data_IF_942526594436
#
_entry.id   IF_942526594436
#
_cell.length_a   1.000
_cell.length_b   1.000
_cell.length_c   1.000
_cell.angle_alpha   90.00
_cell.angle_beta   90.00
_cell.angle_gamma   90.00
#
_symmetry.space_group_name_H-M   'P 1'
#
loop_
_entity.id
_entity.type
_entity.pdbx_description
1 polymer ?
#
# COMPACT_ATOMS: atom_id res chain seq x y z
N UNK A 1 -20.12 19.44 -0.26
CA UNK A 1 -18.86 19.18 0.78
C UNK A 1 -18.55 18.16 0.04
N UNK A 2 -17.13 18.03 0.62
CA UNK A 2 -16.04 16.76 0.19
C UNK A 2 -15.99 16.10 1.80
N UNK A 3 -17.04 14.20 1.90
CA UNK A 3 -16.96 13.63 3.30
C UNK A 3 -15.15 13.68 4.04
N UNK A 4 -15.36 14.12 4.75
CA UNK A 4 -14.47 13.90 5.34
C UNK A 4 -13.26 12.71 6.02
N UNK A 5 -12.25 12.69 5.04
CA UNK A 5 -11.22 11.53 5.18
C UNK A 5 -10.54 11.20 6.65
N UNK A 6 -10.40 9.58 6.86
CA UNK A 6 -9.61 9.84 8.21
C UNK A 6 -8.39 8.65 8.14
N UNK A 7 -7.28 8.90 7.63
CA UNK A 7 -6.03 7.72 7.53
C UNK A 7 -6.28 7.10 8.59
N UNK A 8 -6.65 5.63 8.48
CA UNK A 8 -6.26 4.90 9.48
C UNK A 8 -5.18 4.17 9.46
N UNK A 9 -4.19 4.25 10.59
CA UNK A 9 -2.82 3.99 10.77
C UNK A 9 -2.55 2.89 12.04
N UNK A 10 -1.52 1.59 11.29
CA UNK A 10 -0.97 1.32 12.36
C UNK A 10 0.44 2.12 13.56
N UNK A 11 -0.16 1.86 14.71
CA UNK A 11 -0.01 2.84 16.54
C UNK A 11 1.16 1.88 16.87
N UNK A 12 1.96 2.52 17.66
CA UNK A 12 2.14 2.32 18.54
C UNK A 12 1.23 2.20 20.04
N UNK A 13 1.67 1.51 21.62
CA UNK A 13 0.49 2.31 22.47
C UNK A 13 1.77 3.58 22.89
N UNK A 14 3.02 3.92 22.73
CA UNK A 14 3.44 5.08 23.18
C UNK A 14 2.93 6.42 21.98
N UNK A 15 2.46 5.99 21.19
CA UNK A 15 1.69 7.07 20.19
C UNK A 15 2.52 8.00 19.18
N UNK A 16 4.23 6.97 19.00
CA UNK A 16 5.28 7.73 18.07
C UNK A 16 4.58 7.75 16.60
N UNK A 17 4.87 8.66 16.17
CA UNK A 17 4.62 9.17 14.72
C UNK A 17 5.96 9.54 13.65
N UNK A 18 6.80 9.06 14.29
CA UNK A 18 8.09 8.95 13.43
C UNK A 18 8.69 8.95 12.21
N UNK A 19 7.74 7.31 11.76
CA UNK A 19 8.28 6.53 10.77
C UNK A 19 6.99 6.62 9.86
N UNK A 20 7.23 5.51 8.53
CA UNK A 20 6.15 5.34 7.70
C UNK A 20 4.98 5.84 7.88
N UNK A 21 3.45 5.40 7.75
CA UNK A 21 2.40 5.84 7.72
C UNK A 21 1.96 7.03 9.39
N UNK A 22 2.78 6.57 10.23
CA UNK A 22 2.49 7.00 11.73
C UNK A 22 2.89 8.49 11.06
N UNK A 23 4.13 8.85 10.64
CA UNK A 23 4.77 10.19 10.20
C UNK A 23 3.93 10.55 9.05
N UNK A 24 3.09 9.80 8.64
CA UNK A 24 2.35 10.80 7.15
C UNK A 24 0.81 11.06 7.98
N UNK A 25 0.61 10.15 9.26
CA UNK A 25 -0.26 10.62 9.55
C UNK A 25 -0.31 11.87 10.72
N UNK A 26 1.05 11.88 11.61
CA UNK A 26 1.03 13.65 12.20
C UNK A 26 0.90 15.02 11.11
N UNK A 27 2.17 14.80 10.02
CA UNK A 27 1.86 15.11 9.07
C UNK A 27 1.18 15.80 8.05
N UNK A 28 0.33 14.91 7.94
CA UNK A 28 -0.65 15.12 6.60
C UNK A 28 -2.08 14.98 7.05
N UNK A 29 -2.22 14.76 8.23
CA UNK A 29 -3.75 14.39 9.11
C UNK A 29 -3.78 14.81 10.09
N UNK A 30 -2.70 15.56 11.06
CA UNK A 30 -2.78 16.42 11.83
C UNK A 30 -3.12 15.32 13.42
N UNK A 31 -2.61 13.96 13.07
CA UNK A 31 -2.86 13.06 14.39
C UNK A 31 -1.18 13.55 15.45
N UNK A 32 -1.99 13.72 16.74
CA UNK A 32 -1.15 14.31 17.98
C UNK A 32 0.12 13.29 18.77
N UNK A 33 1.06 13.57 18.71
CA UNK A 33 1.94 13.07 19.66
C UNK A 33 1.76 12.44 20.79
N UNK A 34 1.53 10.76 21.15
CA UNK A 34 1.25 10.17 22.19
C UNK A 34 -0.56 9.94 22.11
N UNK A 35 -1.12 10.30 21.13
CA UNK A 35 -2.05 9.41 20.61
C UNK A 35 -2.47 8.04 19.92
N UNK A 36 -1.87 7.29 20.91
CA UNK A 36 -1.72 5.77 20.30
C UNK A 36 -3.48 5.14 19.62
N UNK A 37 -4.66 5.39 20.26
CA UNK A 37 -6.11 4.60 20.00
C UNK A 37 -6.74 5.72 19.50
N UNK A 38 -7.47 5.19 18.57
CA UNK A 38 -8.79 6.23 18.36
C UNK A 38 -8.27 7.40 17.41
N UNK A 39 -9.72 8.23 17.16
CA UNK A 39 -9.25 9.77 16.45
C UNK A 39 -8.03 10.22 16.85
N UNK A 40 -7.55 10.82 16.48
CA UNK A 40 -6.31 12.05 16.64
C UNK A 40 -6.23 12.99 14.99
N UNK A 41 -6.75 14.02 15.58
CA UNK A 41 -6.83 15.21 14.09
C UNK A 41 -7.89 14.54 12.87
N UNK A 42 -7.45 14.40 11.61
CA UNK A 42 -7.98 13.48 10.94
C UNK A 42 -7.57 11.97 10.24
N UNK A 43 -6.79 11.42 11.54
CA UNK A 43 -5.90 10.08 11.36
C UNK A 43 -6.71 9.39 12.59
N UNK A 44 -6.60 7.61 12.65
CA UNK A 44 -7.14 7.11 13.39
C UNK A 44 -6.16 5.84 13.31
N UNK A 45 -5.54 6.05 15.08
CA UNK A 45 -4.42 4.65 15.54
C UNK A 45 -5.12 3.39 15.46
N UNK A 46 -4.30 2.10 15.11
CA UNK A 46 -4.83 0.83 15.62
C UNK A 46 -3.58 0.52 15.96
N UNK A 47 -3.40 0.66 17.48
CA UNK A 47 -2.13 -0.32 18.26
C UNK A 47 -1.97 -1.50 17.80
N UNK A 48 -0.57 -1.65 17.19
CA UNK A 48 -0.28 -3.24 17.44
C UNK A 48 0.97 -3.67 18.36
N UNK A 49 1.92 -2.44 18.86
CA UNK A 49 3.05 -2.69 19.37
C UNK A 49 3.02 -1.62 20.76
N UNK A 50 3.30 -2.14 21.60
CA UNK A 50 3.62 -1.55 23.27
C UNK A 50 4.83 -0.43 22.75
N UNK A 51 4.83 0.03 24.17
CA UNK A 51 5.72 1.50 24.13
C UNK A 51 7.31 0.85 24.03
N UNK A 52 7.78 -0.64 24.50
CA UNK A 52 9.00 -0.90 24.23
C UNK A 52 9.21 -1.49 22.48
N UNK A 53 7.88 -1.61 22.13
CA UNK A 53 7.75 -1.84 20.22
C UNK A 53 7.46 -3.38 20.44
N UNK A 54 7.51 -3.87 21.15
CA UNK A 54 6.96 -5.88 21.18
C UNK A 54 5.32 -5.29 20.45
N UNK A 55 4.98 -6.41 19.98
CA UNK A 55 3.74 -6.85 19.79
C UNK A 55 2.81 -6.71 20.61
N UNK A 56 1.61 -6.28 20.21
CA UNK A 56 0.58 -6.45 21.44
C UNK A 56 0.21 -8.19 20.90
N UNK A 57 -0.82 -8.44 21.92
CA UNK A 57 -1.70 -9.56 22.09
C UNK A 57 -2.66 -9.59 20.63
N UNK A 58 -3.07 -10.40 19.57
CA UNK A 58 -4.15 -10.54 18.29
C UNK A 58 -5.32 -9.91 19.71
N UNK A 59 -5.56 -10.74 20.53
CA UNK A 59 -7.11 -10.17 21.26
C UNK A 59 -7.22 -8.90 21.67
N UNK A 60 -6.25 -7.83 21.99
CA UNK A 60 -5.44 -6.66 21.93
C UNK A 60 -6.11 -6.09 20.63
N UNK A 61 -5.15 -6.59 19.73
CA UNK A 61 -5.48 -5.79 18.05
C UNK A 61 -6.73 -6.06 17.73
N UNK A 62 -7.48 -7.58 18.30
CA UNK A 62 -9.09 -7.47 17.44
C UNK A 62 -9.68 -6.53 18.37
N UNK A 63 -9.51 -6.24 19.52
CA UNK A 63 -10.37 -5.23 20.36
C UNK A 63 -10.68 -4.00 19.57
N UNK A 64 -9.59 -3.50 19.42
CA UNK A 64 -9.06 -2.13 18.90
C UNK A 64 -9.70 -2.07 17.11
N UNK A 65 -9.23 -2.80 16.25
CA UNK A 65 -10.17 -2.99 15.16
C UNK A 65 -11.91 -3.17 15.29
N UNK A 66 -12.58 -4.03 16.12
CA UNK A 66 -13.40 -4.23 16.67
C UNK A 66 -14.37 -2.42 16.79
N UNK A 67 -13.04 -1.99 17.68
CA UNK A 67 -13.19 0.03 17.95
C UNK A 67 -13.72 0.76 16.97
N UNK A 68 -12.72 0.52 15.52
CA UNK A 68 -12.77 1.63 14.55
C UNK A 68 -13.89 0.81 13.63
N UNK A 69 -14.25 -0.41 13.66
CA UNK A 69 -14.85 -0.69 12.86
C UNK A 69 -16.79 -0.45 13.04
N UNK A 70 -16.81 -0.34 14.36
CA UNK A 70 -18.15 0.57 15.49
C UNK A 70 -17.52 1.95 15.23
N UNK A 71 -16.47 2.48 15.15
CA UNK A 71 -16.06 4.32 15.43
C UNK A 71 -17.05 4.59 13.76
N UNK A 72 -16.41 3.59 12.09
CA UNK A 72 -16.64 4.34 11.26
C UNK A 72 -18.14 3.99 10.60
N UNK A 73 -19.06 2.95 11.40
CA UNK A 73 -20.35 2.25 11.29
C UNK A 73 -21.16 4.05 12.01
N UNK A 74 -20.62 4.04 13.11
CA UNK A 74 -21.33 5.50 13.98
C UNK A 74 -20.92 6.52 12.98
N UNK A 75 -19.97 6.87 11.92
CA UNK A 75 -19.47 8.31 10.72
C UNK A 75 -19.72 7.87 9.46
N UNK A 76 -20.66 7.54 8.97
CA UNK A 76 -20.80 7.22 7.82
C UNK A 76 -20.97 7.89 6.54
N UNK A 77 -21.02 9.61 7.04
CA UNK A 77 -20.51 10.62 5.92
C UNK A 77 -18.80 10.76 5.98
N UNK A 78 -18.19 9.65 6.62
CA UNK A 78 -16.88 9.91 6.60
C UNK A 78 -16.71 8.87 5.84
N UNK A 79 -15.03 9.03 5.19
CA UNK A 79 -14.45 7.61 4.21
C UNK A 79 -13.00 7.66 5.63
N UNK A 80 -13.11 6.39 6.07
CA UNK A 80 -11.68 5.75 6.66
C UNK A 80 -10.81 5.34 5.79
N UNK A 81 -9.71 5.54 5.47
CA UNK A 81 -8.73 4.94 4.61
C UNK A 81 -7.59 3.60 5.29
N UNK A 82 -8.05 3.14 5.40
CA UNK A 82 -7.50 1.83 5.96
C UNK A 82 -6.36 1.47 5.27
N UNK A 83 -5.03 1.79 6.06
CA UNK A 83 -3.86 1.02 5.57
C UNK A 83 -3.11 0.34 5.51
N UNK A 84 -2.30 -0.25 5.35
CA UNK A 84 -1.95 -1.59 5.66
C UNK A 84 -1.61 -1.81 7.14
N UNK A 85 -1.90 -2.92 7.90
CA UNK A 85 -2.15 -3.25 9.27
C UNK A 85 -1.03 -4.27 9.57
N UNK A 86 -0.56 -4.32 10.66
CA UNK A 86 0.61 -5.61 11.46
C UNK A 86 1.59 -5.95 10.43
N UNK A 87 2.11 -4.51 10.46
CA UNK A 87 3.79 -5.14 9.61
C UNK A 87 4.54 -6.13 10.47
N UNK A 88 4.41 -6.07 11.80
CA UNK A 88 5.71 -6.97 12.36
C UNK A 88 4.51 -7.77 12.95
N UNK A 89 3.99 -8.29 12.64
CA UNK A 89 2.86 -9.77 12.61
C UNK A 89 3.91 -10.82 11.73
N UNK A 90 3.17 -12.06 12.48
CA UNK A 90 3.75 -13.38 11.76
C UNK A 90 2.55 -13.22 10.56
N UNK A 91 2.61 -13.85 9.48
CA UNK A 91 1.72 -14.12 8.39
C UNK A 91 0.46 -14.63 8.64
N UNK A 92 0.68 -15.58 9.39
CA UNK A 92 -1.46 -16.34 10.04
C UNK A 92 -1.54 -14.74 10.85
N UNK A 93 -1.00 -14.46 11.97
CA UNK A 93 -1.75 -13.18 12.95
C UNK A 93 -1.75 -12.36 11.90
N UNK A 94 -0.92 -11.77 11.09
CA UNK A 94 -1.94 -10.88 9.68
C UNK A 94 -2.92 -11.10 9.02
N UNK A 95 -2.89 -12.79 8.62
CA UNK A 95 -4.02 -13.01 7.91
C UNK A 95 -5.45 -12.49 8.93
N UNK A 96 -5.02 -13.19 10.31
CA UNK A 96 -6.57 -13.22 11.24
C UNK A 96 -6.51 -11.62 11.17
N UNK A 97 -5.65 -10.42 11.28
CA UNK A 97 -5.72 -9.05 11.21
C UNK A 97 -6.93 -8.94 9.97
N UNK A 98 -6.03 -9.28 8.49
CA UNK A 98 -6.70 -8.60 7.55
C UNK A 98 -8.48 -9.38 7.39
N UNK A 99 -9.00 -10.79 7.80
CA UNK A 99 -9.99 -11.32 7.52
C UNK A 99 -11.31 -10.38 8.65
N UNK A 100 -10.91 -9.78 9.58
CA UNK A 100 -11.73 -8.94 10.44
C UNK A 100 -11.86 -7.92 9.69
N UNK A 101 -11.51 -7.07 7.99
CA UNK A 101 -12.13 -6.47 7.24
C UNK A 101 -12.91 -6.91 5.73
N UNK A 102 -12.93 -8.75 5.82
CA UNK A 102 -13.36 -8.69 5.20
C UNK A 102 -15.08 -8.55 4.63
N UNK A 103 -15.88 -7.85 5.92
CA UNK A 103 -17.11 -6.80 5.27
C UNK A 103 -17.00 -5.58 6.49
N UNK A 104 -16.14 -5.01 6.00
CA UNK A 104 -16.01 -3.77 7.02
C UNK A 104 -17.36 -2.93 6.49
N UNK A 105 -17.30 -1.63 7.15
CA UNK A 105 -18.73 -0.56 6.89
C UNK A 105 -18.19 -0.01 5.55
N UNK A 106 -19.24 0.05 4.45
CA UNK A 106 -19.32 0.66 3.19
C UNK A 106 -17.96 2.32 3.19
N UNK A 107 -17.72 2.67 4.14
CA UNK A 107 -17.20 4.08 4.05
C UNK A 107 -15.54 3.47 4.73
N UNK A 108 -15.12 2.46 5.09
CA UNK A 108 -13.73 1.93 4.62
C UNK A 108 -13.07 1.79 3.25
N UNK A 109 -12.50 2.17 3.33
CA UNK A 109 -11.25 2.25 1.45
C UNK A 109 -10.32 1.22 2.26
N UNK A 110 -10.33 0.09 1.94
CA UNK A 110 -9.44 -0.91 1.82
C UNK A 110 -7.85 -1.10 0.88
N UNK A 111 -6.73 -1.85 1.29
CA UNK A 111 -5.70 -1.76 0.46
C UNK A 111 -6.12 -2.79 -0.85
N UNK A 112 -5.00 -2.24 -1.92
CA UNK A 112 -5.66 -3.16 -3.10
C UNK A 112 -5.13 -4.42 -2.94
N UNK A 113 -4.44 -4.63 -1.97
CA UNK A 113 -3.82 -6.44 -1.64
C UNK A 113 -4.72 -7.07 -0.96
N UNK A 114 -5.55 -6.25 0.18
CA UNK A 114 -6.86 -7.24 0.84
C UNK A 114 -7.93 -7.41 0.01
N UNK A 115 -8.05 -6.18 -1.16
CA UNK A 115 -9.54 -6.36 -2.10
C UNK A 115 -9.29 -7.57 -2.87
N UNK A 116 -8.16 -7.48 -3.51
CA UNK A 116 -7.25 -8.93 -4.24
C UNK A 116 -7.62 -10.33 -3.56
N UNK A 117 -7.02 -10.48 -2.09
CA UNK A 117 -7.31 -11.33 -1.63
C UNK A 117 -9.22 -11.66 -0.90
N UNK A 118 -9.05 -10.68 -1.10
CA UNK A 118 -11.04 -10.70 -0.64
C UNK A 118 -11.67 -11.18 -2.14
N UNK A 119 -11.06 -11.48 -3.31
CA UNK A 119 -11.79 -11.21 -4.44
C UNK A 119 -12.70 -10.49 -4.92
N UNK A 120 -12.32 -9.21 -4.89
CA UNK A 120 -13.55 -7.87 -4.30
C UNK A 120 -12.64 -6.73 -5.56
N UNK A 121 -11.43 -6.90 -6.67
CA UNK A 121 -11.12 -6.38 -7.71
C UNK A 121 -11.55 -6.42 -8.62
N UNK A 122 -11.65 -5.73 -9.47
CA UNK A 122 -12.19 -6.32 -11.13
C UNK A 122 -10.72 -6.69 -11.84
N UNK A 123 -9.50 -6.24 -11.60
CA UNK A 123 -8.16 -6.58 -12.25
C UNK A 123 -7.62 -6.00 -11.35
N UNK A 124 -5.93 -6.54 -11.17
CA UNK A 124 -4.75 -6.63 -10.89
C UNK A 124 -4.09 -5.75 -11.04
N UNK A 125 -3.68 -4.83 -10.11
CA UNK A 125 -2.58 -3.58 -9.75
C UNK A 125 -1.55 -3.73 -9.90
N UNK A 126 -0.71 -3.40 -10.80
CA UNK A 126 0.66 -3.63 -10.70
C UNK A 126 1.76 -3.28 -10.33
N UNK A 127 2.02 -2.65 -9.11
CA UNK A 127 2.83 -1.58 -8.95
C UNK A 127 4.22 -2.16 -9.45
N UNK A 128 4.57 -1.45 -10.21
CA UNK A 128 5.86 -1.69 -11.25
C UNK A 128 7.15 -0.56 -10.11
N UNK A 129 7.81 -1.42 -9.76
CA UNK A 129 9.34 -1.09 -8.83
C UNK A 129 10.82 -1.17 -9.98
N UNK A 130 11.52 -0.20 -9.39
CA UNK A 130 12.64 -0.43 -10.41
C UNK A 130 12.68 -0.90 -11.53
N UNK A 131 13.91 -0.74 -12.05
CA UNK A 131 14.38 -1.00 -13.69
C UNK A 131 13.18 -0.37 -14.46
N UNK A 132 12.26 -0.03 -14.67
CA UNK A 132 11.55 0.49 -15.29
C UNK A 132 11.78 1.25 -16.65
N UNK A 133 13.12 2.12 -16.73
CA UNK A 133 13.35 2.90 -17.32
C UNK A 133 13.93 1.69 -18.91
N UNK A 134 14.38 0.36 -18.40
CA UNK A 134 14.50 -0.80 -19.18
C UNK A 134 13.37 -1.56 -19.90
N UNK A 135 12.25 -1.39 -19.65
CA UNK A 135 11.20 -1.18 -20.60
C UNK A 135 11.36 -0.91 -21.93
N UNK A 136 11.69 0.22 -21.95
CA UNK A 136 12.28 0.91 -23.36
C UNK A 136 12.95 -0.18 -24.42
N UNK A 137 13.84 -1.39 -23.77
CA UNK A 137 14.73 -2.33 -24.47
C UNK A 137 13.97 -3.24 -24.98
N UNK A 138 14.02 -3.71 -26.12
CA UNK A 138 12.55 -4.84 -26.71
C UNK A 138 12.72 -6.31 -26.16
N UNK A 139 13.82 -6.82 -26.06
CA UNK A 139 13.92 -8.06 -24.73
C UNK A 139 13.38 -7.91 -23.38
N UNK A 140 13.54 -6.98 -22.72
CA UNK A 140 12.90 -6.38 -21.29
C UNK A 140 11.41 -6.43 -21.72
N UNK A 141 10.98 -5.70 -22.78
CA UNK A 141 9.21 -5.68 -22.96
C UNK A 141 8.40 -6.37 -23.27
N UNK A 142 9.89 -7.78 -23.96
CA UNK A 142 8.80 -8.81 -24.35
C UNK A 142 9.17 -9.74 -22.91
N UNK A 143 10.01 -9.81 -22.59
CA UNK A 143 10.12 -10.91 -20.89
C UNK A 143 8.79 -10.15 -20.63
N UNK A 144 8.77 -9.42 -19.75
CA UNK A 144 7.62 -8.92 -19.12
C UNK A 144 6.64 -9.28 -19.75
N UNK A 145 6.12 -8.60 -20.86
CA UNK A 145 4.95 -9.48 -21.82
C UNK A 145 4.36 -11.10 -21.73
N UNK A 146 5.55 -11.73 -21.65
CA UNK A 146 5.51 -13.46 -21.22
C UNK A 146 5.22 -13.26 -19.96
N UNK A 147 5.99 -12.39 -18.70
CA UNK A 147 5.64 -12.88 -17.86
C UNK A 147 4.43 -12.39 -16.83
N UNK A 148 3.84 -11.52 -17.71
CA UNK A 148 2.57 -10.99 -17.23
C UNK A 148 1.19 -12.25 -17.99
N UNK A 149 1.47 -12.74 -18.87
CA UNK A 149 0.54 -13.97 -20.09
C UNK A 149 0.53 -15.07 -19.32
N UNK A 150 1.98 -15.57 -18.32
CA UNK A 150 1.91 -16.71 -17.54
C UNK A 150 1.67 -16.47 -16.34
N UNK A 151 1.52 -15.28 -15.65
CA UNK A 151 1.27 -15.36 -14.07
C UNK A 151 0.05 -14.51 -14.05
N UNK A 152 -0.88 -13.47 -14.76
CA UNK A 152 -2.24 -12.90 -14.60
C UNK A 152 -2.89 -13.83 -14.64
N UNK A 153 -3.35 -15.29 -15.31
CA UNK A 153 -4.08 -16.51 -14.98
C UNK A 153 -4.03 -17.16 -13.38
N UNK A 154 -2.91 -16.92 -12.69
CA UNK A 154 -2.95 -16.84 -11.49
C UNK A 154 -2.80 -16.54 -10.63
N UNK A 155 -3.65 -15.50 -10.81
CA UNK A 155 -3.93 -14.01 -10.15
C UNK A 155 -5.26 -13.83 -10.35
N UNK A 156 -6.15 -14.87 -10.45
CA UNK A 156 -7.65 -14.50 -10.51
C UNK A 156 -8.35 -13.70 -10.98
N UNK A 157 -7.80 -12.88 -11.87
CA UNK A 157 -7.92 -12.01 -12.78
C UNK A 157 -7.46 -11.80 -14.24
N UNK A 158 -8.94 -12.00 -15.24
CA UNK A 158 -8.31 -11.53 -16.45
C UNK A 158 -7.21 -10.21 -17.05
N UNK A 159 -7.84 -9.38 -16.29
CA UNK A 159 -6.90 -8.38 -16.98
C UNK A 159 -6.45 -7.16 -15.65
N UNK A 160 -5.80 -6.51 -16.10
CA UNK A 160 -4.13 -5.42 -15.18
C UNK A 160 -4.31 -4.21 -15.50
N UNK A 161 -3.86 -3.17 -14.60
CA UNK A 161 -3.50 -2.22 -14.85
C UNK A 161 -2.04 -1.87 -14.22
N UNK A 162 -1.47 -1.42 -15.01
CA UNK A 162 0.10 -1.08 -14.14
C UNK A 162 -0.04 0.24 -13.40
N UNK A 163 0.62 0.18 -12.34
CA UNK A 163 1.04 1.07 -10.96
C UNK A 163 2.47 1.81 -11.63
N UNK A 164 2.51 3.38 -11.38
CA UNK A 164 3.83 3.69 -11.70
C UNK A 164 3.85 5.03 -10.47
N UNK A 165 4.90 5.03 -9.70
CA UNK A 165 5.37 5.66 -9.11
C UNK A 165 7.12 6.21 -8.78
N UNK A 166 7.34 7.48 -9.29
CA UNK A 166 8.54 7.27 -9.81
C UNK A 166 8.91 8.87 -10.86
N UNK A 167 9.91 8.69 -10.88
CA UNK A 167 10.19 9.72 -12.19
C UNK A 167 9.67 9.97 -13.10
N UNK A 168 9.27 11.05 -13.67
CA UNK A 168 9.16 11.32 -15.05
C UNK A 168 9.59 10.08 -16.44
N UNK A 169 10.91 10.17 -16.25
CA UNK A 169 11.13 8.87 -17.43
C UNK A 169 10.58 7.59 -17.25
N UNK A 170 10.43 7.23 -15.97
CA UNK A 170 9.96 5.73 -15.64
C UNK A 170 8.60 6.00 -15.97
N UNK A 171 7.59 7.20 -15.74
CA UNK A 171 6.36 6.96 -15.99
C UNK A 171 6.03 7.36 -17.16
N UNK A 172 6.80 7.69 -18.27
CA UNK A 172 6.41 8.20 -19.74
C UNK A 172 7.39 6.67 -20.47
N UNK A 173 8.13 5.66 -19.65
CA UNK A 173 8.50 4.20 -20.05
C UNK A 173 6.88 3.59 -20.02
N UNK A 174 7.03 3.53 -18.84
CA UNK A 174 5.54 2.44 -18.50
C UNK A 174 4.47 2.80 -18.92
N UNK A 175 4.13 4.06 -19.23
CA UNK A 175 2.61 4.62 -20.01
C UNK A 175 3.23 4.02 -21.51
N UNK A 176 4.20 3.93 -22.07
CA UNK A 176 4.64 3.78 -23.54
C UNK A 176 4.03 2.12 -23.38
N UNK A 177 4.75 1.37 -22.72
CA UNK A 177 4.81 0.21 -22.68
C UNK A 177 3.00 -0.43 -22.39
N UNK A 178 2.57 0.21 -21.59
CA UNK A 178 1.26 -0.07 -20.94
C UNK A 178 0.40 -0.05 -22.39
N UNK A 179 0.91 1.44 -23.12
CA UNK A 179 -0.36 1.63 -24.36
C UNK A 179 -0.02 0.34 -25.15
N UNK A 180 1.23 0.12 -25.54
CA UNK A 180 1.56 -0.65 -26.69
C UNK A 180 0.67 -1.93 -26.32
N UNK A 181 0.49 -2.59 -25.47
CA UNK A 181 -0.28 -3.70 -24.71
C UNK A 181 -1.68 -3.73 -24.51
N UNK A 182 -2.67 -2.24 -24.70
CA UNK A 182 -3.80 -2.14 -24.57
C UNK A 182 -3.77 -2.55 -23.06
N UNK A 183 -3.06 -1.96 -21.97
CA UNK A 183 -2.73 -1.77 -20.40
C UNK A 183 -3.77 -0.33 -20.45
N UNK A 184 -4.28 -0.45 -19.06
CA UNK A 184 -4.86 0.52 -18.07
C UNK A 184 -2.90 1.51 -17.36
N UNK A 185 -2.93 2.06 -17.09
CA UNK A 185 -1.68 2.83 -16.36
C UNK A 185 -2.61 3.92 -15.38
N UNK A 186 -2.48 3.66 -13.99
CA UNK A 186 -2.60 4.53 -13.27
C UNK A 186 -0.81 5.42 -12.53
N UNK A 187 -0.80 6.28 -12.56
CA UNK A 187 0.12 7.17 -12.17
C UNK A 187 -0.36 7.41 -10.37
N UNK A 188 0.31 7.51 -9.85
CA UNK A 188 0.44 8.53 -8.17
C UNK A 188 1.23 8.96 -8.35
N UNK A 189 0.84 10.42 -7.97
CA UNK A 189 1.33 11.88 -8.15
C UNK A 189 1.50 11.91 -6.93
N UNK A 190 2.97 12.89 -6.69
CA UNK A 190 3.52 13.56 -5.29
C UNK A 190 2.13 14.71 -5.22
N UNK A 191 2.17 14.63 -4.08
CA UNK A 191 1.17 16.52 -3.49
C UNK A 191 2.28 17.10 -2.43
N UNK A 192 2.71 17.68 -2.64
CA UNK A 192 3.98 19.13 -2.38
C UNK A 192 3.08 19.89 -1.74
N UNK A 193 2.15 20.66 -1.87
CA UNK A 193 1.45 21.29 -1.53
C UNK A 193 1.04 20.90 -0.08
N UNK A 194 0.64 19.21 -0.11
CA UNK A 194 0.15 18.84 1.55
C UNK A 194 1.46 18.15 2.13
N UNK A 195 2.38 17.79 1.09
CA UNK A 195 3.41 17.33 2.48
C UNK A 195 4.64 17.58 2.23
N UNK A 196 4.64 19.18 1.64
CA UNK A 196 6.21 19.36 1.06
C UNK A 196 7.23 18.33 0.77
N UNK A 197 8.47 18.32 1.88
CA UNK A 197 9.49 17.67 1.72
C UNK A 197 9.21 16.00 2.03
N UNK A 198 7.84 15.70 2.40
CA UNK A 198 7.61 14.39 2.26
C UNK A 198 6.75 13.83 1.81
N UNK A 199 6.52 14.58 0.22
CA UNK A 199 5.53 13.84 -0.85
C UNK A 199 5.63 12.88 -1.44
N UNK A 200 7.20 12.55 -1.45
CA UNK A 200 7.82 11.06 -1.91
C UNK A 200 7.18 10.13 -1.16
N UNK A 201 7.23 10.42 -0.04
CA UNK A 201 7.35 9.17 1.29
C UNK A 201 5.21 8.71 1.06
N UNK A 202 5.05 9.86 1.21
CA UNK A 202 2.80 9.73 0.96
C UNK A 202 2.75 9.43 -0.06
N UNK A 203 3.11 9.68 -1.29
CA UNK A 203 3.05 9.37 -2.56
C UNK A 203 3.54 7.58 -2.71
N UNK A 204 4.67 7.25 -2.08
CA UNK A 204 4.90 5.51 -2.11
C UNK A 204 4.21 4.87 -1.46
N UNK A 205 3.52 5.49 -0.05
CA UNK A 205 2.66 4.84 0.78
C UNK A 205 1.08 4.28 -0.02
N UNK A 206 0.72 5.60 -0.66
CA UNK A 206 -0.14 5.50 -1.79
C UNK A 206 0.02 4.35 -2.66
N UNK A 207 0.75 4.72 -3.21
CA UNK A 207 1.23 3.31 -4.21
C UNK A 207 1.24 1.92 -3.58
N UNK A 208 1.50 1.83 -2.36
CA UNK A 208 1.62 0.67 -1.68
C UNK A 208 0.35 0.06 -1.65
N UNK A 209 -0.64 1.38 -0.91
CA UNK A 209 -2.16 1.11 -0.65
C UNK A 209 -2.90 1.06 -1.62
N UNK A 210 -2.82 1.46 -2.79
CA UNK A 210 -3.38 1.70 -4.03
C UNK A 210 -3.16 0.07 -4.70
N UNK A 211 -1.92 -0.27 -5.11
CA UNK A 211 -1.74 -1.98 -5.55
C UNK A 211 -2.36 -3.32 -4.74
N UNK A 212 -2.22 -4.26 -5.75
CA UNK A 212 -2.72 -5.51 -5.37
C UNK A 212 -1.46 -6.23 -5.35
N UNK A 213 -0.24 -5.59 -5.78
CA UNK A 213 0.92 -6.64 -5.99
C UNK A 213 1.90 -5.32 -6.67
N UNK A 214 3.15 -6.20 -6.07
CA UNK A 214 4.25 -5.33 -6.60
C UNK A 214 4.92 -5.76 -7.50
N UNK A 215 5.62 -5.29 -8.56
CA UNK A 215 6.47 -6.15 -9.90
C UNK A 215 7.20 -5.69 -9.87
N UNK A 216 9.32 -5.98 -9.86
CA UNK A 216 10.36 -5.69 -9.68
C UNK A 216 11.00 -5.77 -10.88
N UNK A 217 11.64 -4.97 -11.57
CA UNK A 217 12.00 -5.38 -13.13
C UNK A 217 13.69 -5.25 -13.15
N UNK A 218 14.16 -4.92 -11.16
CA UNK A 218 15.52 -5.32 -11.48
C UNK A 218 16.30 -6.65 -11.31
N UNK A 219 17.43 -6.39 -11.91
CA UNK A 219 18.42 -7.37 -12.70
C UNK A 219 19.20 -7.57 -11.23
N UNK A 220 19.79 -8.43 -11.04
CA UNK A 220 20.61 -9.24 -10.58
C UNK A 220 21.94 -8.62 -10.03
N UNK A 221 22.01 -7.90 -11.17
CA UNK A 221 23.34 -7.20 -11.75
C UNK A 221 23.36 -5.57 -11.27
N UNK A 222 21.84 -5.17 -11.01
CA UNK A 222 21.73 -3.85 -10.86
C UNK A 222 21.61 -3.09 -9.59
N UNK A 223 21.90 -1.81 -8.92
CA UNK A 223 21.75 -1.55 -7.72
C UNK A 223 20.65 -0.90 -7.88
N UNK A 224 19.41 -1.18 -7.23
CA UNK A 224 18.31 -0.31 -6.73
C UNK A 224 18.39 1.38 -6.28
N UNK A 225 17.76 2.40 -6.44
CA UNK A 225 17.80 3.37 -5.68
C UNK A 225 17.21 3.20 -4.50
N UNK A 226 17.64 4.12 -3.51
CA UNK A 226 17.01 3.58 -2.18
C UNK A 226 15.27 4.38 -1.67
N UNK A 227 15.15 4.80 -3.15
CA UNK A 227 13.41 4.74 -2.65
C UNK A 227 13.04 3.42 -3.18
N UNK A 228 13.58 2.49 -4.41
CA UNK A 228 12.65 1.47 -5.02
C UNK A 228 13.15 0.42 -3.48
N UNK A 229 13.90 0.23 -2.79
CA UNK A 229 14.65 -0.20 -1.78
C UNK A 229 13.52 -0.64 -0.69
N UNK A 230 12.88 1.02 -0.01
CA UNK A 230 12.10 1.26 0.47
C UNK A 230 10.78 0.40 0.28
N UNK A 231 10.34 0.68 -0.62
CA UNK A 231 9.22 0.42 -1.49
C UNK A 231 9.09 -0.73 -1.44
N UNK A 232 9.96 -2.00 -1.52
CA UNK A 232 9.98 -3.07 -1.77
C UNK A 232 9.64 -4.49 -0.13
N UNK A 233 10.92 -2.97 0.49
CA UNK A 233 10.65 -3.52 1.78
C UNK A 233 9.54 -3.33 2.69
N UNK A 234 8.63 -2.55 2.29
CA UNK A 234 7.32 -2.52 2.74
C UNK A 234 6.50 -2.44 2.49
N UNK A 235 6.40 -3.01 1.24
CA UNK A 235 5.74 -4.33 0.50
C UNK A 235 5.68 -5.66 1.10
N UNK A 236 7.06 -5.83 1.27
CA UNK A 236 7.32 -7.21 2.10
C UNK A 236 6.56 -7.18 3.57
N UNK A 237 6.89 -6.45 4.18
CA UNK A 237 5.98 -6.27 5.69
C UNK A 237 4.64 -6.16 5.44
N UNK A 238 4.43 -5.16 4.67
CA UNK A 238 2.64 -5.35 4.35
C UNK A 238 2.11 -6.84 3.97
N UNK A 239 3.02 -7.35 3.46
CA UNK A 239 2.29 -8.72 2.98
C UNK A 239 1.84 -8.59 1.38
N UNK A 240 2.02 -7.68 0.86
CA UNK A 240 1.74 -7.33 -0.70
C UNK A 240 2.19 -8.61 -1.36
N UNK A 241 2.21 -9.16 -2.18
CA UNK A 241 2.44 -9.88 -2.96
C UNK A 241 3.98 -9.07 -3.67
N UNK A 242 5.05 -10.05 -3.77
CA UNK A 242 5.91 -9.47 -4.49
C UNK A 242 6.58 -10.30 -5.73
N UNK A 243 6.44 -9.51 -6.90
CA UNK A 243 6.30 -10.58 -8.11
C UNK A 243 8.13 -9.98 -8.40
N UNK A 244 8.85 -10.62 -9.45
CA UNK A 244 10.56 -10.58 -9.59
C UNK A 244 10.32 -10.99 -11.24
N UNK A 245 10.71 -10.05 -12.43
CA UNK A 245 10.72 -10.55 -13.38
C UNK A 245 12.08 -11.17 -13.77
N UNK A 246 12.95 -11.18 -13.05
CA UNK A 246 14.29 -11.86 -13.09
C UNK A 246 14.38 -12.53 -11.69
N UNK A 247 14.02 -13.48 -11.45
CA UNK A 247 13.69 -14.33 -10.02
C UNK A 247 15.19 -15.47 -11.14
N UNK A 248 16.50 -15.82 -10.02
CA UNK A 248 17.47 -16.57 -10.09
C UNK A 248 16.64 -18.02 -9.83
#
# INVERSE_FOLDING_TARGET
>A
MSPRSILVFESTLAGRLDQGTARIAGLGYGAEPGSASGLSGNAYGIPTTNSLGRTLTMEEITASVGDLLRFARAHPDWNFRVTSLGQNLSPAERERLIEQFRAPPANCRLPGSWLAQFNRLPHQRLLIVGGAHSLSRAQTAADFTEFLRLNAPLWGSGTLEIVSCGSSGDTVTIDRYAKAHGLAHKVIPTDEARYGAHAGLARDELALWYCSRVVSLIRADETSPGNEVRLIATAARAGIPLEELYAD
#
